data_IF_893761938997
#
_entry.id   IF_893761938997
#
_cell.length_a   1.000
_cell.length_b   1.000
_cell.length_c   1.000
_cell.angle_alpha   90.00
_cell.angle_beta   90.00
_cell.angle_gamma   90.00
#
_symmetry.space_group_name_H-M   'P 1'
#
loop_
_entity.id
_entity.type
_entity.pdbx_description
1 polymer ?
#
# COMPACT_ATOMS: atom_id res chain seq x y z
N UNK A 1 -18.77 -44.34 -82.16
CA UNK A 1 -18.01 -44.33 -81.03
C UNK A 1 -17.78 -43.34 -80.40
N UNK A 2 -17.62 -43.01 -79.28
CA UNK A 2 -17.20 -41.69 -78.13
C UNK A 2 -17.29 -40.39 -78.64
N UNK A 3 -18.43 -40.12 -77.39
CA UNK A 3 -18.69 -38.35 -77.49
C UNK A 3 -17.92 -37.47 -76.95
N UNK A 4 -17.50 -35.95 -77.47
CA UNK A 4 -17.23 -35.08 -76.77
C UNK A 4 -17.87 -34.66 -75.73
N UNK A 5 -17.06 -35.12 -74.64
CA UNK A 5 -17.63 -34.38 -73.01
C UNK A 5 -17.30 -32.88 -72.87
N UNK A 6 -18.27 -32.29 -72.96
CA UNK A 6 -18.25 -30.93 -72.69
C UNK A 6 -18.20 -30.35 -70.99
N UNK A 7 -16.72 -30.49 -70.68
CA UNK A 7 -16.10 -29.98 -69.18
C UNK A 7 -16.58 -28.58 -69.13
N UNK A 8 -17.58 -28.14 -68.11
CA UNK A 8 -17.64 -26.84 -67.75
C UNK A 8 -16.96 -26.75 -66.36
N UNK A 9 -16.03 -25.77 -66.59
CA UNK A 9 -15.07 -25.00 -65.85
C UNK A 9 -15.96 -23.99 -64.85
N UNK A 10 -16.27 -24.51 -63.81
CA UNK A 10 -16.69 -23.58 -62.23
C UNK A 10 -15.70 -23.23 -61.91
N UNK A 11 -15.67 -22.14 -61.96
CA UNK A 11 -14.69 -21.33 -61.07
C UNK A 11 -15.44 -20.65 -59.58
N UNK A 12 -15.06 -21.49 -58.92
CA UNK A 12 -14.99 -21.04 -57.60
C UNK A 12 -14.50 -19.87 -56.91
N UNK A 13 -14.81 -18.39 -57.30
CA UNK A 13 -14.57 -17.35 -56.80
C UNK A 13 -15.01 -17.43 -55.29
N UNK A 14 -14.53 -18.48 -54.65
CA UNK A 14 -14.37 -18.24 -52.81
C UNK A 14 -14.14 -16.76 -52.77
N UNK A 15 -14.85 -16.38 -52.54
CA UNK A 15 -14.68 -15.02 -51.90
C UNK A 15 -14.44 -14.82 -50.40
N UNK A 16 -13.00 -14.84 -49.98
CA UNK A 16 -12.25 -14.71 -48.61
C UNK A 16 -12.78 -13.62 -48.21
N UNK A 17 -14.37 -13.86 -47.53
CA UNK A 17 -15.11 -12.68 -46.51
C UNK A 17 -13.62 -12.67 -45.42
N UNK A 18 -12.76 -12.49 -45.08
CA UNK A 18 -12.00 -11.85 -44.09
C UNK A 18 -12.54 -10.71 -44.08
N UNK A 19 -13.64 -10.00 -43.93
CA UNK A 19 -14.02 -8.86 -43.20
C UNK A 19 -13.27 -8.18 -41.72
N UNK A 20 -12.58 -8.91 -41.36
CA UNK A 20 -11.40 -8.32 -40.37
C UNK A 20 -10.89 -6.88 -40.86
N UNK A 21 -12.04 -6.05 -40.45
CA UNK A 21 -11.73 -4.65 -41.14
C UNK A 21 -10.58 -4.21 -40.18
N UNK A 22 -9.95 -3.30 -41.23
CA UNK A 22 -8.37 -2.96 -41.12
C UNK A 22 -8.13 -2.41 -39.44
N UNK A 23 -7.21 -2.86 -38.35
CA UNK A 23 -6.78 -2.76 -37.08
C UNK A 23 -6.62 -1.49 -36.65
N UNK A 24 -7.92 -1.18 -35.80
CA UNK A 24 -7.58 0.11 -34.95
C UNK A 24 -6.91 0.38 -33.91
N UNK A 25 -6.03 1.38 -33.29
CA UNK A 25 -5.71 1.67 -32.08
C UNK A 25 -5.63 3.09 -31.64
N UNK A 26 -6.54 3.36 -30.27
CA UNK A 26 -6.29 4.56 -29.61
C UNK A 26 -6.05 4.23 -28.39
N UNK A 27 -5.58 5.38 -27.70
CA UNK A 27 -5.33 5.43 -25.89
C UNK A 27 -6.10 6.64 -25.67
N UNK A 28 -6.75 6.98 -24.33
CA UNK A 28 -7.58 8.25 -24.36
C UNK A 28 -6.28 9.62 -23.95
N UNK A 29 -5.35 9.32 -23.18
CA UNK A 29 -4.39 9.96 -22.94
C UNK A 29 -3.04 9.19 -23.03
N UNK A 30 -1.87 9.97 -23.28
CA UNK A 30 -0.27 9.70 -23.89
C UNK A 30 -0.04 9.73 -22.56
N UNK A 31 -0.39 10.73 -21.77
CA UNK A 31 0.28 10.39 -20.18
C UNK A 31 -0.85 10.69 -18.99
N UNK A 32 -0.50 9.70 -18.19
CA UNK A 32 -0.96 8.97 -17.35
C UNK A 32 -0.46 9.51 -15.94
N UNK A 33 -1.35 10.37 -14.63
CA UNK A 33 -0.86 10.23 -13.95
C UNK A 33 -1.48 8.69 -12.29
N UNK A 34 -0.70 8.40 -11.85
CA UNK A 34 -1.70 7.15 -10.77
C UNK A 34 -2.48 8.16 -9.97
N UNK A 35 -3.57 7.03 -9.56
CA UNK A 35 -4.14 7.78 -8.61
C UNK A 35 -4.04 6.61 -7.25
N UNK A 36 -4.18 6.82 -6.41
CA UNK A 36 -3.24 5.76 -5.34
C UNK A 36 -2.25 4.74 -5.22
N UNK A 37 -2.75 3.89 -6.01
CA UNK A 37 -1.68 2.64 -5.72
C UNK A 37 -1.16 2.39 -7.45
N UNK A 38 -2.35 2.69 -8.19
CA UNK A 38 -1.81 2.58 -9.81
C UNK A 38 -2.46 3.72 -10.63
N UNK A 39 -1.79 3.56 -12.01
CA UNK A 39 -2.23 3.92 -12.67
C UNK A 39 -3.38 3.51 -14.07
N UNK A 40 -4.71 3.65 -14.58
CA UNK A 40 -5.49 3.26 -15.24
C UNK A 40 -5.53 3.71 -16.36
N UNK A 41 -4.73 3.05 -17.63
CA UNK A 41 -4.83 3.53 -19.09
C UNK A 41 -5.97 2.74 -19.68
N UNK A 42 -6.80 3.65 -20.61
CA UNK A 42 -7.80 3.27 -21.13
C UNK A 42 -7.77 3.72 -23.02
N UNK A 43 -8.43 3.18 -23.67
CA UNK A 43 -8.54 2.72 -25.32
C UNK A 43 -9.33 2.52 -25.73
N UNK A 44 -8.89 2.59 -26.84
CA UNK A 44 -9.72 1.78 -28.18
C UNK A 44 -9.65 0.73 -28.58
N UNK A 45 -10.04 -0.24 -29.51
CA UNK A 45 -10.21 -0.85 -30.18
C UNK A 45 -11.10 -2.11 -30.83
N UNK A 46 -10.64 -2.08 -31.81
CA UNK A 46 -11.74 -2.89 -32.86
C UNK A 46 -11.44 -4.51 -32.74
N UNK A 47 -9.90 -4.88 -32.56
CA UNK A 47 -9.45 -5.97 -32.15
C UNK A 47 -10.01 -6.68 -30.82
N UNK A 48 -10.55 -7.63 -30.42
CA UNK A 48 -10.98 -9.13 -29.49
C UNK A 48 -9.84 -8.89 -28.19
N UNK A 49 -8.35 -8.20 -28.39
CA UNK A 49 -7.80 -7.98 -27.87
C UNK A 49 -6.47 -7.24 -28.00
N UNK A 50 -5.94 -6.54 -26.68
CA UNK A 50 -4.92 -5.54 -26.89
C UNK A 50 -3.57 -6.22 -25.91
N UNK A 51 -2.45 -6.09 -26.86
CA UNK A 51 -1.18 -6.53 -26.14
C UNK A 51 -0.36 -5.22 -25.44
N UNK A 52 0.11 -5.63 -24.46
CA UNK A 52 1.09 -4.25 -23.62
C UNK A 52 2.32 -4.70 -22.80
N UNK A 53 3.18 -3.77 -22.73
CA UNK A 53 4.45 -3.85 -21.61
C UNK A 53 4.07 -2.93 -21.20
N UNK A 54 5.18 -3.24 -19.95
CA UNK A 54 5.65 -2.13 -18.82
C UNK A 54 6.96 -2.16 -18.97
N UNK A 55 7.71 -1.26 -18.93
CA UNK A 55 9.37 -0.84 -19.46
C UNK A 55 9.96 -2.18 -20.32
N UNK A 56 9.42 -2.19 -21.37
CA UNK A 56 10.07 -3.51 -22.22
C UNK A 56 9.74 -4.88 -21.90
N UNK A 57 9.02 -5.06 -20.26
CA UNK A 57 9.11 -6.45 -20.11
C UNK A 57 8.24 -7.19 -20.76
N UNK A 58 7.33 -8.72 -19.90
CA UNK A 58 6.82 -9.32 -20.63
C UNK A 58 5.24 -9.11 -20.47
N UNK A 59 5.20 -9.41 -22.39
CA UNK A 59 4.08 -8.73 -22.81
C UNK A 59 2.68 -9.57 -21.88
N UNK A 60 1.57 -9.03 -21.64
CA UNK A 60 0.10 -9.00 -20.91
C UNK A 60 -0.66 -8.74 -22.21
N UNK A 61 -1.78 -9.42 -21.96
CA UNK A 61 -3.31 -8.94 -22.98
C UNK A 61 -4.26 -8.61 -22.17
N UNK A 62 -5.25 -7.80 -22.78
CA UNK A 62 -6.00 -7.30 -22.43
C UNK A 62 -7.67 -7.40 -23.10
N UNK A 63 -8.98 -7.98 -22.84
CA UNK A 63 -9.32 -8.31 -23.73
C UNK A 63 -10.30 -7.12 -23.34
N UNK A 64 -11.15 -6.60 -25.29
CA UNK A 64 -11.83 -5.51 -25.12
C UNK A 64 -12.87 -5.55 -25.09
N UNK A 65 -13.81 -4.50 -24.80
CA UNK A 65 -15.19 -4.93 -24.31
C UNK A 65 -16.54 -3.73 -25.09
N UNK A 66 -16.69 -4.25 -25.88
CA UNK A 66 -17.29 -3.18 -27.26
C UNK A 66 -16.28 -2.40 -27.25
N UNK A 67 -15.39 -2.69 -28.55
CA UNK A 67 -14.11 -2.10 -28.51
C UNK A 67 -13.17 -0.52 -27.47
N UNK A 68 -13.58 -1.17 -26.18
CA UNK A 68 -12.81 -0.59 -24.97
C UNK A 68 -12.04 -1.53 -24.43
N UNK A 69 -10.88 -1.08 -23.96
CA UNK A 69 -9.97 -1.50 -23.23
C UNK A 69 -9.54 -0.59 -22.48
N UNK A 70 -9.20 -1.29 -20.74
CA UNK A 70 -9.17 -0.89 -19.51
C UNK A 70 -8.27 -1.62 -18.73
N UNK A 71 -6.66 -1.43 -18.20
CA UNK A 71 -5.99 -1.74 -17.36
C UNK A 71 -5.10 -1.26 -16.95
N UNK A 72 -4.49 -1.54 -15.33
CA UNK A 72 -4.27 -1.31 -14.10
C UNK A 72 -2.42 -1.19 -14.38
N UNK A 73 -1.73 -0.21 -14.33
CA UNK A 73 -0.13 0.26 -14.25
C UNK A 73 0.25 0.28 -12.66
N UNK A 74 0.49 -0.59 -11.78
CA UNK A 74 1.39 -0.14 -10.67
C UNK A 74 2.04 0.94 -10.87
N UNK A 75 1.82 1.58 -9.95
CA UNK A 75 2.63 3.26 -10.11
C UNK A 75 4.01 2.54 -9.20
N UNK A 76 5.40 2.93 -9.87
CA UNK A 76 6.72 3.33 -9.66
C UNK A 76 7.08 4.58 -8.81
N UNK A 77 8.50 4.79 -8.54
CA UNK A 77 8.72 5.82 -7.92
C UNK A 77 9.99 6.19 -9.08
N UNK A 78 9.66 5.78 -10.63
CA UNK A 78 10.07 6.46 -12.02
C UNK A 78 9.09 6.43 -12.86
N UNK A 79 9.24 7.00 -13.94
CA UNK A 79 8.40 6.90 -14.97
C UNK A 79 8.68 5.99 -15.69
N UNK A 80 6.91 5.24 -16.00
CA UNK A 80 7.74 4.00 -16.63
C UNK A 80 6.87 4.95 -18.36
N UNK A 81 7.11 3.54 -19.13
CA UNK A 81 6.56 3.38 -20.81
C UNK A 81 5.68 2.17 -21.20
N UNK A 82 4.37 2.20 -21.31
CA UNK A 82 3.40 1.36 -21.65
C UNK A 82 3.31 1.25 -22.93
N UNK A 83 3.86 0.47 -23.43
CA UNK A 83 3.49 -0.04 -25.17
C UNK A 83 2.33 -0.96 -25.11
N UNK A 84 1.62 -0.26 -26.22
CA UNK A 84 0.41 -1.02 -25.90
C UNK A 84 0.32 -1.25 -27.58
N UNK A 85 -0.16 -2.78 -28.08
CA UNK A 85 0.13 -3.44 -29.52
C UNK A 85 -1.45 -3.85 -29.56
N UNK A 86 -1.46 -4.13 -31.33
CA UNK A 86 -2.77 -4.65 -31.75
C UNK A 86 -2.09 -4.50 -33.24
N UNK A 87 -2.11 -6.12 -33.69
CA UNK A 87 -1.33 -6.35 -35.12
C UNK A 87 -0.11 -5.35 -35.15
N UNK A 88 0.15 -4.45 -36.33
CA UNK A 88 1.01 -4.02 -36.37
C UNK A 88 0.94 -2.24 -35.85
N UNK A 89 0.34 -2.49 -35.35
CA UNK A 89 -0.28 -0.82 -34.66
C UNK A 89 0.10 -0.87 -32.86
N UNK A 90 0.99 0.16 -32.75
CA UNK A 90 1.75 0.26 -31.59
C UNK A 90 1.11 1.68 -30.96
N UNK A 91 0.96 1.67 -29.86
CA UNK A 91 1.04 3.61 -28.94
C UNK A 91 2.19 3.27 -27.53
N UNK A 92 2.37 4.17 -27.66
CA UNK A 92 3.03 4.63 -25.82
C UNK A 92 2.26 5.18 -24.94
N UNK A 93 2.05 4.91 -23.88
CA UNK A 93 1.57 5.62 -22.56
C UNK A 93 3.09 6.01 -21.64
N UNK A 94 3.34 7.64 -21.08
CA UNK A 94 3.88 7.66 -20.26
C UNK A 94 3.20 7.60 -18.86
N UNK A 95 3.42 6.62 -18.18
CA UNK A 95 2.66 6.31 -16.41
C UNK A 95 3.85 7.45 -15.24
N UNK A 96 3.58 8.60 -15.15
CA UNK A 96 4.00 9.29 -14.04
C UNK A 96 4.81 8.87 -12.96
N UNK A 97 6.02 9.29 -12.48
CA UNK A 97 6.28 8.86 -11.21
C UNK A 97 5.46 9.20 -9.81
N UNK A 98 5.24 8.31 -8.58
CA UNK A 98 5.44 9.14 -7.06
C UNK A 98 6.57 8.84 -6.52
N UNK A 99 6.74 9.65 -5.68
CA UNK A 99 7.72 9.40 -4.29
C UNK A 99 7.33 8.23 -3.80
N UNK A 100 8.20 7.84 -3.37
CA UNK A 100 8.37 6.67 -2.22
C UNK A 100 7.39 6.63 -0.89
N UNK A 101 6.68 6.51 -0.24
CA UNK A 101 6.90 6.06 1.39
C UNK A 101 7.81 5.92 1.99
N UNK A 102 8.63 5.14 1.49
CA UNK A 102 10.05 4.35 2.24
C UNK A 102 10.35 3.48 2.01
N UNK A 103 11.08 2.68 2.92
CA UNK A 103 11.80 1.19 2.41
C UNK A 103 10.82 0.29 3.52
N UNK A 104 10.10 -0.30 2.88
CA UNK A 104 9.00 -1.20 3.46
C UNK A 104 9.25 -2.14 4.42
N UNK A 105 10.94 -2.46 4.34
CA UNK A 105 11.22 -3.04 5.79
C UNK A 105 11.36 -2.34 6.70
N UNK A 106 11.27 -1.00 6.47
CA UNK A 106 11.07 0.23 7.68
C UNK A 106 9.74 0.77 8.12
N UNK A 107 8.75 0.83 7.18
CA UNK A 107 7.24 0.56 7.58
C UNK A 107 6.70 -0.55 7.92
N UNK A 108 6.92 -1.54 7.82
CA UNK A 108 6.43 -3.10 8.12
C UNK A 108 6.72 -3.01 9.84
N UNK A 109 8.04 -2.92 9.83
CA UNK A 109 8.61 -2.89 11.61
C UNK A 109 7.86 -1.91 12.15
N UNK A 110 8.28 -0.98 11.79
CA UNK A 110 7.41 -0.13 13.22
C UNK A 110 5.81 0.01 12.83
N UNK A 111 5.34 -0.20 11.96
CA UNK A 111 3.79 -1.00 12.02
C UNK A 111 3.37 -1.81 13.14
N UNK A 112 4.23 -2.91 13.13
CA UNK A 112 4.07 -4.15 13.64
C UNK A 112 4.51 -4.25 15.26
N UNK A 113 5.37 -3.55 15.47
CA UNK A 113 6.26 -3.05 16.74
C UNK A 113 5.28 -2.31 17.24
N UNK A 114 4.22 -1.15 16.68
CA UNK A 114 2.81 0.20 17.35
C UNK A 114 2.05 -1.14 17.51
N UNK A 115 1.37 -2.04 16.76
CA UNK A 115 0.64 -2.81 16.40
C UNK A 115 0.64 -3.72 18.05
N UNK A 116 1.73 -4.74 17.89
CA UNK A 116 1.91 -5.34 19.28
C UNK A 116 1.92 -4.12 20.92
N UNK A 117 2.34 -3.38 20.65
CA UNK A 117 2.84 -2.35 21.91
C UNK A 117 1.09 -1.85 21.77
N UNK A 118 0.31 -1.74 21.09
CA UNK A 118 -1.45 -1.30 21.14
C UNK A 118 -2.32 -2.53 21.72
N UNK A 119 -1.61 -3.39 21.92
CA UNK A 119 -2.50 -4.44 22.10
C UNK A 119 -1.76 -5.21 23.44
N UNK A 120 -1.01 -4.16 24.13
CA UNK A 120 -0.39 -4.36 25.47
C UNK A 120 -1.39 -4.57 26.56
N UNK A 121 -1.62 -4.45 27.88
CA UNK A 121 -2.77 -3.90 28.45
C UNK A 121 -2.29 -2.99 28.83
N UNK A 122 -2.88 -1.71 29.43
CA UNK A 122 -2.63 -0.54 30.25
C UNK A 122 -1.51 -0.37 30.93
N UNK A 123 -1.59 -1.36 31.91
CA UNK A 123 -0.75 -1.84 33.08
C UNK A 123 0.58 -1.84 32.90
N UNK A 124 1.23 -2.76 31.23
CA UNK A 124 2.00 -3.47 30.18
C UNK A 124 2.99 -2.05 29.57
N UNK A 125 1.89 -1.73 28.89
CA UNK A 125 1.71 -0.44 28.17
C UNK A 125 2.33 1.04 28.91
N UNK A 126 2.07 1.41 30.53
CA UNK A 126 2.82 2.07 31.77
C UNK A 126 4.51 1.59 31.49
N UNK A 127 3.95 0.01 32.13
CA UNK A 127 5.61 -0.65 32.18
C UNK A 127 6.63 -0.21 31.34
N UNK A 128 6.20 -0.56 29.67
CA UNK A 128 6.84 -0.72 28.81
C UNK A 128 7.81 1.26 28.73
N UNK A 129 6.70 1.78 29.23
CA UNK A 129 7.22 3.23 29.10
C UNK A 129 7.93 3.69 29.76
N UNK A 130 8.00 3.29 31.27
CA UNK A 130 8.62 3.55 32.29
C UNK A 130 9.77 3.06 31.93
N UNK A 131 10.11 1.62 31.65
CA UNK A 131 11.24 0.73 31.34
C UNK A 131 12.13 1.43 30.21
N UNK A 132 11.17 2.14 29.05
CA UNK A 132 11.92 2.71 27.85
C UNK A 132 12.76 4.37 28.88
N UNK A 133 11.84 5.03 28.97
CA UNK A 133 12.58 5.99 30.20
C UNK A 133 13.36 5.92 30.87
N UNK A 134 13.37 5.00 32.35
CA UNK A 134 14.65 4.48 32.91
C UNK A 134 15.71 3.96 32.21
N UNK A 135 15.75 2.90 31.14
CA UNK A 135 16.46 2.33 30.37
C UNK A 135 17.12 3.72 29.53
N UNK A 136 16.32 4.88 29.20
CA UNK A 136 17.34 5.96 28.62
C UNK A 136 18.11 6.65 29.36
N UNK A 137 17.45 7.14 30.49
CA UNK A 137 18.13 7.58 31.60
C UNK A 137 19.62 6.66 31.82
N UNK A 138 19.77 5.74 32.17
CA UNK A 138 20.46 4.86 32.56
C UNK A 138 21.83 4.50 31.20
N UNK A 139 21.55 4.82 30.28
CA UNK A 139 22.33 5.12 28.94
C UNK A 139 22.86 6.27 28.91
N UNK A 140 22.68 7.80 29.51
CA UNK A 140 23.01 8.64 29.68
C UNK A 140 23.72 8.98 30.83
N UNK A 141 23.60 8.14 31.92
CA UNK A 141 24.25 7.81 33.01
C UNK A 141 25.49 7.04 33.04
N UNK A 142 25.42 5.90 32.25
CA UNK A 142 26.30 5.56 32.07
C UNK A 142 27.28 6.18 31.02
N UNK A 143 27.12 6.81 29.86
CA UNK A 143 27.68 7.54 28.95
C UNK A 143 28.50 8.90 30.05
N UNK A 144 28.07 9.17 30.91
CA UNK A 144 28.81 10.50 31.94
C UNK A 144 29.32 9.76 32.55
N UNK A 145 29.44 8.23 33.05
CA UNK A 145 30.30 7.88 33.96
C UNK A 145 31.62 7.08 33.29
N UNK A 146 31.31 7.23 32.25
CA UNK A 146 32.68 6.40 31.08
C UNK A 146 33.59 7.89 30.87
N UNK A 147 32.74 9.25 31.08
CA UNK A 147 34.20 10.48 31.24
C UNK A 147 34.24 10.49 32.70
N UNK A 148 34.15 9.94 34.18
CA UNK A 148 34.48 10.37 35.25
C UNK A 148 35.54 9.70 35.43
N UNK A 149 36.02 10.34 36.84
CA UNK A 149 37.65 9.68 37.66
C UNK A 149 37.25 7.92 38.15
N UNK A 150 38.27 7.45 38.28
CA UNK A 150 38.50 6.19 38.66
C UNK A 150 37.17 6.11 39.93
N UNK A 151 37.58 7.37 40.90
CA UNK A 151 36.86 6.90 42.10
C UNK A 151 35.33 7.01 42.01
N UNK A 152 34.82 8.35 41.27
CA UNK A 152 33.89 8.58 41.03
C UNK A 152 32.60 7.11 40.24
N UNK A 153 33.81 6.29 39.15
CA UNK A 153 33.16 5.09 38.28
C UNK A 153 33.00 3.54 39.73
N UNK A 154 33.82 3.86 40.54
CA UNK A 154 33.49 2.69 41.55
C UNK A 154 32.72 3.20 42.48
N UNK A 155 32.49 4.43 42.90
CA UNK A 155 31.52 4.84 44.10
C UNK A 155 29.59 4.27 43.14
N UNK A 156 29.55 4.99 42.17
CA UNK A 156 28.81 5.38 41.31
C UNK A 156 28.23 4.19 40.59
N UNK A 157 28.95 3.32 40.02
CA UNK A 157 28.94 2.14 39.20
C UNK A 157 28.20 0.73 39.98
N UNK A 158 28.39 0.89 41.05
CA UNK A 158 27.69 -0.53 41.82
C UNK A 158 26.40 0.20 41.75
N UNK A 159 25.80 1.66 41.90
CA UNK A 159 24.18 1.70 41.83
C UNK A 159 23.29 1.54 40.45
N UNK A 160 24.42 1.78 39.87
CA UNK A 160 24.40 2.15 38.22
C UNK A 160 23.78 0.25 37.74
N UNK A 161 24.80 -0.58 38.28
CA UNK A 161 24.54 -1.97 38.40
C UNK A 161 22.92 -2.24 38.84
N UNK A 162 22.80 -1.89 40.42
CA UNK A 162 21.43 -2.57 41.12
C UNK A 162 20.81 -1.98 39.91
N UNK A 163 20.47 -0.54 39.44
CA UNK A 163 19.40 -0.25 38.39
C UNK A 163 19.32 -1.12 37.40
N UNK A 164 20.05 -1.45 36.74
CA UNK A 164 20.38 -2.62 35.55
C UNK A 164 19.76 -3.57 36.14
N UNK A 165 19.94 -4.10 37.15
CA UNK A 165 19.21 -5.64 38.01
C UNK A 165 17.77 -5.49 37.53
N UNK A 166 17.44 -4.28 38.56
CA UNK A 166 15.84 -3.91 38.63
C UNK A 166 15.22 -4.00 36.97
N UNK A 167 15.72 -3.34 36.39
CA UNK A 167 15.73 -3.05 35.02
C UNK A 167 15.41 -4.15 34.16
N UNK A 168 16.24 -5.45 34.53
CA UNK A 168 16.05 -6.44 33.77
C UNK A 168 14.69 -7.20 34.60
N UNK A 169 14.52 -7.56 35.62
CA UNK A 169 13.18 -8.08 35.86
C UNK A 169 11.94 -7.46 35.02
N UNK A 170 11.81 -6.03 35.36
CA UNK A 170 10.63 -5.56 34.58
C UNK A 170 10.70 -5.80 33.05
N UNK A 171 11.88 -5.71 32.36
CA UNK A 171 11.99 -5.91 31.09
C UNK A 171 11.70 -7.57 30.69
N UNK A 172 11.92 -8.54 31.92
CA UNK A 172 11.21 -9.78 31.62
C UNK A 172 9.74 -10.29 31.57
N UNK A 173 9.24 -8.95 32.33
CA UNK A 173 7.40 -8.85 32.60
C UNK A 173 7.45 -8.37 31.01
N UNK A 174 7.97 -7.56 30.75
CA UNK A 174 7.34 -6.59 29.78
C UNK A 174 7.55 -7.47 28.32
N UNK A 175 8.40 -8.36 28.20
CA UNK A 175 8.86 -9.30 27.46
C UNK A 175 7.85 -10.34 26.72
N UNK A 176 7.24 -10.67 27.97
CA UNK A 176 6.25 -11.81 27.90
C UNK A 176 4.72 -11.51 27.96
N UNK A 177 4.75 -10.20 28.29
CA UNK A 177 3.91 -9.50 27.90
C UNK A 177 3.38 -9.05 26.51
N UNK A 178 4.58 -8.47 25.66
CA UNK A 178 4.59 -8.49 24.25
C UNK A 178 4.89 -9.39 23.31
N UNK A 179 5.10 -10.80 23.77
CA UNK A 179 4.81 -11.79 23.24
C UNK A 179 3.75 -12.81 23.26
N UNK A 180 3.08 -12.30 24.03
CA UNK A 180 1.39 -12.57 24.23
C UNK A 180 1.05 -11.66 23.27
N UNK A 181 1.32 -10.26 22.89
CA UNK A 181 0.23 -9.43 22.35
C UNK A 181 0.53 -9.55 21.04
N UNK A 182 2.00 -10.03 20.83
CA UNK A 182 2.58 -10.37 19.47
C UNK A 182 1.17 -11.58 18.72
N UNK A 183 1.17 -12.85 19.91
CA UNK A 183 0.49 -13.73 19.36
C UNK A 183 -0.87 -13.46 19.15
N UNK A 184 -1.92 -12.33 20.25
CA UNK A 184 -2.96 -11.92 19.80
C UNK A 184 -3.43 -11.01 18.18
N UNK A 185 -2.11 -10.39 18.07
CA UNK A 185 -2.33 -9.51 16.57
C UNK A 185 -1.48 -10.31 15.44
N UNK A 186 -1.35 -11.76 15.25
CA UNK A 186 -0.68 -11.97 14.21
C UNK A 186 -0.88 -12.06 12.75
N UNK A 187 -2.48 -11.87 12.87
CA UNK A 187 -2.88 -12.09 11.68
C UNK A 187 -3.04 -10.90 11.23
N UNK A 188 -2.96 -9.59 12.01
CA UNK A 188 -3.26 -8.32 11.60
C UNK A 188 -1.91 -7.38 11.13
N UNK A 189 -0.65 -8.65 11.18
CA UNK A 189 0.92 -8.04 10.94
C UNK A 189 1.03 -7.77 9.59
N UNK A 190 1.45 -7.00 9.02
CA UNK A 190 2.06 -6.26 7.76
C UNK A 190 3.42 -7.91 7.44
N UNK A 191 3.46 -8.36 6.67
CA UNK A 191 4.31 -9.54 6.41
C UNK A 191 5.76 -8.75 6.29
N UNK A 192 6.71 -9.79 6.92
CA UNK A 192 8.44 -9.41 6.64
C UNK A 192 9.17 -8.66 5.31
N UNK A 193 8.72 -9.65 4.02
CA UNK A 193 8.75 -9.31 3.02
C UNK A 193 7.07 -8.76 2.13
N UNK A 194 7.03 -8.27 1.33
CA UNK A 194 6.00 -7.97 0.20
C UNK A 194 6.76 -8.51 -1.10
N UNK A 195 5.96 -8.74 -1.77
CA UNK A 195 5.84 -9.00 -3.36
C UNK A 195 6.02 -7.49 -4.04
N UNK A 196 6.72 -7.93 -5.20
CA UNK A 196 6.75 -6.20 -5.87
C UNK A 196 5.68 -6.33 -7.01
N UNK A 197 4.97 -5.29 -6.85
CA UNK A 197 3.69 -4.39 -7.68
C UNK A 197 2.86 -4.69 -6.68
N UNK A 198 1.25 -4.35 -6.97
CA UNK A 198 0.08 -4.28 -5.61
C UNK A 198 -0.23 -5.95 -5.25
N UNK A 199 -0.86 -5.66 -4.13
CA UNK A 199 -1.26 -7.23 -3.40
C UNK A 199 -1.81 -6.74 -2.01
N UNK A 200 -2.41 -7.26 -1.40
CA UNK A 200 -3.32 -7.73 0.03
C UNK A 200 -2.26 -7.55 0.63
N UNK A 201 -1.65 -6.78 1.62
CA UNK A 201 -0.70 -7.06 2.63
C UNK A 201 -1.32 -7.93 3.83
N UNK A 202 -2.47 -7.20 4.48
CA UNK A 202 -3.56 -7.95 5.39
C UNK A 202 -4.35 -7.96 4.50
N UNK A 203 -5.26 -9.26 5.18
CA UNK A 203 -6.95 -9.38 4.56
C UNK A 203 -7.79 -9.91 5.46
N UNK A 204 -8.35 -8.92 6.07
CA UNK A 204 -9.07 -9.59 6.98
C UNK A 204 -10.93 -9.52 6.82
N UNK A 205 -11.82 -10.07 7.44
CA UNK A 205 -12.98 -9.19 7.27
C UNK A 205 -13.51 -8.05 7.93
N UNK A 206 -12.84 -7.23 8.32
CA UNK A 206 -12.60 -6.15 9.11
C UNK A 206 -11.82 -5.41 8.33
N UNK A 207 -10.84 -5.27 7.90
CA UNK A 207 -9.95 -4.81 7.01
C UNK A 207 -8.96 -5.05 6.31
N UNK A 208 -8.88 -4.34 5.14
CA UNK A 208 -7.73 -4.60 3.83
C UNK A 208 -6.54 -3.83 4.31
N UNK A 209 -5.15 -3.75 4.48
CA UNK A 209 -4.10 -3.35 3.95
C UNK A 209 -3.80 -3.83 2.98
N UNK A 210 -3.71 -2.94 1.63
CA UNK A 210 -3.28 -3.49 0.22
C UNK A 210 -1.93 -2.48 -0.05
N UNK A 211 -0.93 -2.97 -0.26
CA UNK A 211 0.47 -1.92 -1.05
C UNK A 211 0.87 -2.49 -2.02
N UNK A 212 1.63 -1.49 -2.86
CA UNK A 212 2.06 -1.28 -3.64
C UNK A 212 3.71 -1.20 -3.17
N UNK A 213 4.22 -2.35 -3.32
CA UNK A 213 5.52 -2.42 -3.15
C UNK A 213 6.79 -2.72 -4.78
N UNK A 214 8.15 -1.99 -5.09
CA UNK A 214 8.81 -1.98 -6.01
C UNK A 214 10.17 -1.66 -5.20
N UNK A 215 10.45 -2.71 -5.25
CA UNK A 215 12.51 -2.61 -5.10
C UNK A 215 12.59 -2.42 -3.90
N UNK A 216 11.67 -3.05 -3.03
CA UNK A 216 11.95 -3.41 -1.13
C UNK A 216 11.03 -1.59 -0.58
N UNK A 217 10.73 -0.73 -1.97
CA UNK A 217 10.53 0.81 -1.41
C UNK A 217 8.64 0.75 -1.16
N UNK A 218 8.01 0.92 -0.07
CA UNK A 218 6.13 0.97 -0.58
C UNK A 218 6.50 2.39 -0.90
N UNK A 219 5.72 2.03 -2.30
CA UNK A 219 4.92 3.50 -3.18
C UNK A 219 3.85 3.81 -2.86
N UNK A 220 2.56 3.21 -2.07
CA UNK A 220 1.90 3.71 -1.72
C UNK A 220 0.81 2.86 -0.63
N UNK A 221 0.00 2.98 -0.06
CA UNK A 221 -0.95 1.88 0.85
C UNK A 221 -2.39 2.07 0.89
N UNK A 222 -2.99 1.02 0.65
CA UNK A 222 -4.43 1.20 0.66
C UNK A 222 -5.06 0.86 2.13
N UNK A 223 -5.85 1.80 2.97
CA UNK A 223 -6.53 1.45 4.21
C UNK A 223 -8.29 0.89 3.84
N UNK A 224 -8.53 -0.82 3.81
CA UNK A 224 -10.35 -0.51 3.21
C UNK A 224 -11.12 -1.25 4.49
N UNK A 225 -11.74 -0.58 4.51
CA UNK A 225 -12.33 -0.77 5.97
C UNK A 225 -14.08 -0.94 5.35
N UNK A 226 -14.99 -2.06 5.56
CA UNK A 226 -15.94 -2.20 5.63
C UNK A 226 -16.86 -0.87 6.54
N UNK A 227 -18.05 -0.12 5.91
CA UNK A 227 -18.41 1.69 6.35
C UNK A 227 -19.60 0.48 7.42
N UNK A 228 -19.87 -0.75 7.32
CA UNK A 228 -20.46 -1.60 8.15
C UNK A 228 -20.15 -1.54 9.64
N UNK A 229 -18.56 -1.49 9.35
CA UNK A 229 -17.62 -1.72 10.87
C UNK A 229 -17.55 -0.17 11.68
N UNK A 230 -17.47 0.84 10.87
CA UNK A 230 -17.64 1.99 11.07
C UNK A 230 -18.81 2.65 11.94
N UNK A 231 -19.64 2.05 11.96
CA UNK A 231 -21.37 2.26 12.75
C UNK A 231 -21.14 1.80 14.04
N UNK A 232 -20.05 1.00 14.45
CA UNK A 232 -20.18 0.53 15.67
C UNK A 232 -18.68 1.22 16.32
N UNK A 233 -19.02 1.96 17.74
CA UNK A 233 -17.85 2.12 18.48
C UNK A 233 -16.69 1.63 18.55
N UNK A 234 -16.97 0.11 19.07
CA UNK A 234 -15.51 -0.45 18.92
C UNK A 234 -15.05 -1.12 18.11
N UNK A 235 -15.34 -1.20 16.84
CA UNK A 235 -14.90 -0.90 15.59
C UNK A 235 -14.20 0.07 15.06
N UNK A 236 -15.27 0.96 14.82
CA UNK A 236 -14.64 2.66 14.59
C UNK A 236 -13.27 3.00 15.91
N UNK A 237 -13.13 2.09 17.16
CA UNK A 237 -11.89 2.18 17.71
C UNK A 237 -10.45 1.65 16.68
N UNK A 238 -11.40 0.04 16.92
CA UNK A 238 -10.11 -0.74 16.16
C UNK A 238 -9.66 0.29 14.58
N UNK A 239 -10.58 1.03 14.13
CA UNK A 239 -9.95 1.89 12.40
C UNK A 239 -9.03 2.60 12.84
N UNK A 240 -9.50 3.44 13.50
CA UNK A 240 -8.88 4.47 14.35
C UNK A 240 -7.34 4.26 14.96
N UNK A 241 -7.32 3.43 15.48
CA UNK A 241 -6.12 2.01 16.19
C UNK A 241 -5.14 1.78 14.72
N UNK A 242 -5.51 1.02 13.91
CA UNK A 242 -5.02 1.09 12.39
C UNK A 242 -4.43 1.43 11.61
N UNK A 243 -5.53 2.93 11.29
CA UNK A 243 -4.98 3.93 10.66
C UNK A 243 -4.04 4.90 11.22
N UNK A 244 -4.02 5.35 12.77
CA UNK A 244 -2.96 5.81 13.33
C UNK A 244 -1.54 5.27 13.46
N UNK A 245 -1.69 4.25 13.94
CA UNK A 245 -0.50 3.11 13.29
C UNK A 245 0.32 3.08 12.15
N UNK A 246 -0.88 3.05 10.79
CA UNK A 246 -0.54 2.94 9.94
C UNK A 246 0.36 4.60 8.97
N UNK A 247 -0.71 5.72 9.58
CA UNK A 247 0.08 6.71 9.69
C UNK A 247 1.15 7.53 10.29
N UNK A 248 1.44 7.00 11.19
CA UNK A 248 2.53 6.66 12.18
C UNK A 248 3.95 6.07 11.81
N UNK A 249 3.62 5.11 10.59
CA UNK A 249 4.55 3.88 10.50
C UNK A 249 5.31 4.16 8.81
N UNK A 250 4.16 5.64 8.37
CA UNK A 250 4.61 6.34 7.06
C UNK A 250 5.23 7.67 7.56
N UNK A 251 5.32 7.89 8.41
CA UNK A 251 5.90 9.37 9.01
C UNK A 251 5.14 10.11 9.08
N UNK A 252 3.63 10.14 8.99
CA UNK A 252 3.07 11.43 9.18
C UNK A 252 2.78 11.59 10.35
N UNK A 253 2.10 12.70 10.82
CA UNK A 253 1.43 12.76 12.19
C UNK A 253 -0.16 12.63 12.08
N UNK A 254 0.14 10.79 13.00
CA UNK A 254 -1.43 10.24 13.17
C UNK A 254 -2.59 11.39 14.01
N UNK A 255 -2.08 12.00 14.93
CA UNK A 255 -3.00 12.87 15.63
C UNK A 255 -3.89 13.80 14.93
N UNK A 256 -2.63 14.30 14.04
CA UNK A 256 -3.28 15.65 13.21
C UNK A 256 -4.32 15.00 11.69
N UNK A 257 -3.81 13.93 11.24
CA UNK A 257 -4.34 13.51 10.15
C UNK A 257 -5.93 12.94 10.24
N UNK A 258 -5.95 12.17 12.22
CA UNK A 258 -7.27 11.76 12.72
C UNK A 258 -8.01 13.05 12.77
N UNK A 259 -7.45 14.19 13.49
CA UNK A 259 -8.21 15.25 13.66
C UNK A 259 -8.89 15.62 11.88
N UNK A 260 -8.18 16.19 11.26
CA UNK A 260 -8.65 16.37 9.89
C UNK A 260 -9.51 15.86 9.05
N UNK A 261 -9.40 13.91 9.30
CA UNK A 261 -10.16 13.58 8.93
C UNK A 261 -11.40 13.54 9.75
N UNK A 262 -11.94 13.75 11.03
CA UNK A 262 -13.18 13.71 11.21
C UNK A 262 -13.67 15.54 11.12
N UNK A 263 -12.99 16.27 11.16
CA UNK A 263 -13.59 17.40 10.34
C UNK A 263 -14.01 17.64 9.13
N UNK A 264 -13.61 16.83 8.38
CA UNK A 264 -13.96 16.71 7.13
C UNK A 264 -15.00 15.63 7.38
N UNK A 265 -15.69 14.37 7.59
CA UNK A 265 -16.33 13.95 8.26
C UNK A 265 -18.02 14.43 8.29
N UNK A 266 -17.24 15.40 9.50
CA UNK A 266 -18.61 16.26 9.99
C UNK A 266 -18.66 17.18 9.22
N UNK A 267 -18.18 18.02 8.15
CA UNK A 267 -17.93 19.58 7.64
C UNK A 267 -18.98 18.86 6.07
N UNK A 268 -19.84 18.32 5.97
CA UNK A 268 -20.54 17.52 4.73
C UNK A 268 -21.78 18.81 4.73
N UNK A 269 -21.36 19.53 3.63
CA UNK A 269 -22.43 20.10 2.59
C UNK A 269 -23.11 19.07 2.44
N UNK A 270 -24.51 18.84 2.00
CA UNK A 270 -25.01 18.09 1.60
C UNK A 270 -24.54 17.31 -0.36
N UNK A 271 -24.26 18.79 -0.75
CA UNK A 271 -23.97 18.27 -1.90
C UNK A 271 -22.37 18.52 -2.91
N UNK A 272 -21.16 17.45 -1.65
CA UNK A 272 -19.87 17.76 -2.16
C UNK A 272 -19.84 16.20 -2.30
N UNK A 273 -19.33 15.48 -3.19
CA UNK A 273 -19.04 14.18 -3.94
C UNK A 273 -17.60 14.13 -4.27
N UNK A 274 -16.60 15.36 -3.47
CA UNK A 274 -15.30 15.65 -3.74
C UNK A 274 -14.37 15.69 -2.27
N UNK A 275 -13.93 14.90 -1.65
CA UNK A 275 -13.19 14.90 -0.32
C UNK A 275 -11.47 15.75 -1.02
N UNK A 276 -10.96 16.94 0.33
CA UNK A 276 -9.92 17.38 0.05
C UNK A 276 -8.88 16.00 0.46
N UNK A 277 -7.52 16.21 -0.22
CA UNK A 277 -6.80 15.09 0.45
C UNK A 277 -5.88 15.61 1.06
N UNK A 278 -5.73 15.03 2.39
CA UNK A 278 -5.39 15.14 3.55
C UNK A 278 -4.20 15.00 3.95
N UNK A 279 -3.05 15.99 4.19
CA UNK A 279 -1.44 15.91 4.45
C UNK A 279 -1.05 16.40 5.36
N UNK A 280 0.48 15.51 5.97
CA UNK A 280 1.08 15.23 6.92
C UNK A 280 3.11 15.26 6.46
N UNK A 281 3.83 15.29 6.71
CA UNK A 281 4.76 15.84 6.23
C UNK A 281 5.08 15.40 5.04
N UNK A 282 4.32 15.39 3.83
CA UNK A 282 4.69 15.26 2.70
C UNK A 282 3.82 13.72 2.23
N UNK A 283 2.98 13.63 3.00
CA UNK A 283 2.11 12.09 2.99
C UNK A 283 0.77 12.56 2.93
N UNK A 284 -0.02 12.26 1.44
CA UNK A 284 -0.96 12.63 1.24
C UNK A 284 -2.12 11.28 1.41
N UNK A 285 -3.29 11.98 2.26
CA UNK A 285 -4.11 10.75 2.41
C UNK A 285 -5.11 10.80 1.90
N UNK A 286 -6.07 10.26 0.48
CA UNK A 286 -6.95 10.37 -0.16
C UNK A 286 -8.29 9.84 -0.01
N UNK A 287 -9.22 10.04 -0.03
CA UNK A 287 -10.08 9.43 1.15
C UNK A 287 -11.87 9.02 -0.20
N UNK A 288 -11.81 7.74 -0.54
CA UNK A 288 -12.65 7.47 -1.12
C UNK A 288 -13.67 6.76 -0.09
N UNK A 289 -15.14 6.82 -0.54
CA UNK A 289 -16.43 6.12 -0.18
C UNK A 289 -16.90 5.31 -1.86
N UNK A 290 -17.38 3.84 -0.94
CA UNK A 290 -18.50 3.44 -1.77
C UNK A 290 -19.29 3.36 -0.66
N UNK A 291 -20.52 2.43 -1.45
CA UNK A 291 -21.78 1.47 -0.53
C UNK A 291 -20.89 1.25 0.86
N UNK A 292 -20.26 -0.22 -0.03
CA UNK A 292 -19.87 -0.78 1.28
C UNK A 292 -18.74 -0.58 1.98
N UNK A 293 -17.34 0.09 1.46
CA UNK A 293 -16.10 0.37 1.91
C UNK A 293 -15.67 1.46 1.70
N UNK A 294 -14.69 1.91 2.50
CA UNK A 294 -14.16 3.11 2.84
C UNK A 294 -12.74 2.68 2.47
N UNK A 295 -12.10 3.61 1.44
CA UNK A 295 -11.17 3.66 1.01
C UNK A 295 -10.35 4.49 1.62
N UNK A 296 -8.92 4.58 2.13
CA UNK A 296 -7.98 6.08 2.43
C UNK A 296 -6.82 5.29 1.71
N UNK A 297 -6.33 5.69 0.58
CA UNK A 297 -5.18 5.87 0.01
C UNK A 297 -4.38 6.92 0.47
N UNK A 298 -2.76 6.01 1.37
CA UNK A 298 -1.72 6.89 1.48
C UNK A 298 -0.60 6.93 0.12
N UNK A 299 -0.16 7.98 -0.01
CA UNK A 299 0.85 8.15 -0.82
C UNK A 299 1.55 9.13 -0.41
N UNK A 300 2.74 9.59 -1.20
CA UNK A 300 3.59 10.85 -0.90
C UNK A 300 3.24 12.16 -2.06
#
# INVERSE_FOLDING_TARGET
MKRKVLMIAVVFLGIILAGCGKANLSVNDKHVDPDGLAAVIKGQSNQKTVNYQIDGAATKSVKTKSGAFAFTVPAKDKVQTVTIKTGKLSKDVRVSKIPALGNYSTISSKYNQSLAGSALSKQDQKLAGELSAKGAALKKEQAKLKQASPQVQATKGQALMKQAASLKADSAKVKKALAVANSKVKDTKLPTKAKNGVSDLIKTKHMTIRGNVSDGKTIGLALMVPVKDLKTVKKAKSFVTSFSILADSVGADAKKILSDFQKQANGKNKNQTTTNVLKSHGVNFSIGYSTTTLYVYITK
#
